data_IF_946561400565
#
_entry.id   IF_946561400565
#
_cell.length_a   1.000
_cell.length_b   1.000
_cell.length_c   1.000
_cell.angle_alpha   90.00
_cell.angle_beta   90.00
_cell.angle_gamma   90.00
#
_symmetry.space_group_name_H-M   'P 1'
#
loop_
_entity.id
_entity.type
_entity.pdbx_description
1 polymer ?
#
# COMPACT_ATOMS: atom_id res chain seq x y z
N UNK A 1 19.30 -9.07 6.79
CA UNK A 1 18.56 -8.12 6.29
C UNK A 1 17.70 -7.25 7.20
N UNK A 2 17.82 -5.83 7.47
CA UNK A 2 17.29 -5.50 8.28
C UNK A 2 15.33 -5.33 8.41
N UNK A 3 14.89 -5.79 9.58
CA UNK A 3 13.34 -6.06 9.02
C UNK A 3 12.66 -4.51 8.72
N UNK A 4 13.43 -3.17 8.53
CA UNK A 4 13.16 -2.15 7.84
C UNK A 4 13.07 -2.18 6.49
N UNK A 5 14.47 -3.17 5.97
CA UNK A 5 14.90 -2.96 4.21
C UNK A 5 13.67 -4.44 3.62
N UNK A 6 13.29 -5.36 4.60
CA UNK A 6 12.31 -6.12 4.32
C UNK A 6 11.27 -5.77 4.13
N UNK A 7 10.18 -4.76 4.70
CA UNK A 7 8.82 -3.89 4.97
C UNK A 7 9.00 -2.55 3.29
N UNK A 8 10.51 -2.03 3.53
CA UNK A 8 10.76 -1.26 1.98
C UNK A 8 10.47 -2.18 0.46
N UNK A 9 10.87 -3.31 0.32
CA UNK A 9 10.76 -4.17 -0.68
C UNK A 9 9.50 -4.53 -0.60
N UNK A 10 9.02 -5.31 0.76
CA UNK A 10 7.45 -5.77 0.35
C UNK A 10 6.68 -4.46 -0.46
N UNK A 11 6.67 -3.60 0.57
CA UNK A 11 5.73 -2.07 0.00
C UNK A 11 6.00 -2.23 -1.33
N UNK A 12 7.52 -1.58 -2.44
CA UNK A 12 7.34 -2.12 -3.43
C UNK A 12 7.00 -2.58 -4.73
N UNK A 13 7.22 -4.26 -3.85
CA UNK A 13 6.75 -5.32 -5.08
C UNK A 13 5.16 -5.12 -4.61
N UNK A 14 4.17 -4.52 -3.79
CA UNK A 14 2.97 -4.73 -3.56
C UNK A 14 2.45 -3.43 -4.36
N UNK A 15 3.18 -1.87 -4.45
CA UNK A 15 3.54 -1.32 -5.42
C UNK A 15 3.46 -1.41 -6.80
N UNK A 16 4.64 -2.47 -7.33
CA UNK A 16 4.06 -3.26 -8.54
C UNK A 16 3.24 -4.10 -8.86
N UNK A 17 2.86 -4.70 -8.41
CA UNK A 17 1.36 -5.56 -7.92
C UNK A 17 0.38 -4.63 -8.55
N UNK A 18 0.40 -3.83 -7.92
CA UNK A 18 -0.88 -2.70 -8.13
C UNK A 18 -0.78 -2.25 -9.54
N UNK A 19 0.20 -1.90 -10.00
CA UNK A 19 0.51 -1.30 -11.45
C UNK A 19 0.28 -1.80 -12.42
N UNK A 20 0.82 -3.51 -12.14
CA UNK A 20 0.57 -4.61 -13.30
C UNK A 20 -1.29 -5.11 -13.40
N UNK A 21 -1.95 -4.94 -12.08
CA UNK A 21 -3.33 -5.14 -12.18
C UNK A 21 -3.66 -3.68 -13.01
N UNK A 22 -3.21 -2.96 -11.80
CA UNK A 22 -4.21 -1.35 -13.37
C UNK A 22 -3.87 -1.56 -14.53
N UNK A 23 -3.26 -1.71 -15.10
CA UNK A 23 -2.75 -1.96 -16.95
C UNK A 23 -3.45 -2.92 -17.09
N UNK A 24 -3.25 -4.10 -16.48
CA UNK A 24 -4.31 -5.20 -16.98
C UNK A 24 -5.77 -5.06 -16.88
N UNK A 25 -6.59 -4.18 -15.87
CA UNK A 25 -7.86 -3.80 -16.02
C UNK A 25 -8.14 -2.59 -17.70
N UNK A 26 -7.47 -2.50 -18.15
CA UNK A 26 -7.46 -2.06 -19.88
C UNK A 26 -8.19 -3.45 -20.29
N UNK A 27 -7.41 -4.48 -20.02
CA UNK A 27 -8.04 -5.55 -21.06
C UNK A 27 -9.13 -6.59 -20.70
N UNK A 28 -10.32 -6.39 -20.75
CA UNK A 28 -11.63 -5.91 -21.82
C UNK A 28 -11.77 -4.26 -21.21
N UNK A 29 -11.46 -2.97 -21.80
CA UNK A 29 -11.69 -1.87 -21.95
C UNK A 29 -13.47 -1.55 -21.51
N UNK A 30 -13.71 -1.81 -20.01
CA UNK A 30 -14.85 -1.41 -19.81
C UNK A 30 -14.99 -0.03 -18.72
N UNK A 31 -15.93 0.53 -18.32
CA UNK A 31 -15.86 2.05 -17.99
C UNK A 31 -15.48 2.04 -16.43
N UNK A 32 -16.02 0.93 -15.52
CA UNK A 32 -15.25 0.36 -14.58
C UNK A 32 -13.90 -0.01 -14.47
N UNK A 33 -13.53 -1.10 -15.05
CA UNK A 33 -12.27 -1.38 -15.19
C UNK A 33 -11.26 -0.20 -15.89
N UNK A 34 -11.39 0.81 -16.60
CA UNK A 34 -10.49 2.04 -16.59
C UNK A 34 -10.46 2.60 -15.63
N UNK A 35 -12.10 3.44 -14.38
CA UNK A 35 -11.62 3.49 -13.69
C UNK A 35 -11.15 3.15 -12.28
N UNK A 36 -11.31 1.87 -12.34
CA UNK A 36 -10.16 0.83 -11.00
C UNK A 36 -9.25 0.54 -11.47
N UNK A 37 -8.56 0.39 -12.67
CA UNK A 37 -7.19 0.87 -13.38
C UNK A 37 -6.58 2.11 -13.33
N UNK A 38 -6.91 3.03 -12.91
CA UNK A 38 -6.20 4.43 -13.09
C UNK A 38 -6.00 4.80 -11.67
N UNK A 39 -7.76 3.96 -10.70
CA UNK A 39 -7.13 4.32 -9.17
C UNK A 39 -5.71 3.49 -8.52
N UNK A 40 -5.66 2.22 -9.57
CA UNK A 40 -4.58 1.35 -8.97
C UNK A 40 -3.50 1.89 -9.20
N UNK A 41 -3.13 2.24 -10.83
CA UNK A 41 -1.83 3.19 -11.38
C UNK A 41 -1.81 4.33 -10.40
N UNK A 42 -2.41 4.85 -10.11
CA UNK A 42 -2.36 6.25 -8.96
C UNK A 42 -1.63 5.94 -7.73
N UNK A 43 -2.44 4.90 -7.13
CA UNK A 43 -2.09 4.17 -5.58
C UNK A 43 -0.84 3.24 -5.48
N UNK A 44 -1.14 2.82 -6.54
CA UNK A 44 0.53 2.68 -6.62
C UNK A 44 1.35 2.68 -7.01
N UNK A 45 1.58 3.76 -7.77
CA UNK A 45 2.58 5.06 -7.77
C UNK A 45 2.76 5.61 -6.44
N UNK A 46 1.58 6.23 -5.82
CA UNK A 46 1.75 6.89 -4.25
C UNK A 46 2.54 6.03 -3.26
N UNK A 47 1.91 4.56 -3.58
CA UNK A 47 2.68 3.94 -2.43
C UNK A 47 4.57 3.68 -2.49
N UNK A 48 4.85 3.33 -3.77
CA UNK A 48 6.26 3.50 -4.26
C UNK A 48 6.91 5.16 -3.73
N UNK A 49 6.34 5.46 -4.11
CA UNK A 49 6.78 6.92 -3.55
C UNK A 49 7.01 7.12 -2.37
N UNK A 50 6.33 6.79 -1.70
CA UNK A 50 6.21 7.05 0.09
C UNK A 50 7.23 5.97 0.74
N UNK A 51 8.00 5.24 -0.37
CA UNK A 51 9.18 4.62 0.26
C UNK A 51 10.46 5.06 0.08
N UNK A 52 10.63 6.03 -0.72
CA UNK A 52 11.85 6.65 -1.65
C UNK A 52 11.47 8.46 -0.80
N UNK A 53 10.87 8.67 -0.46
CA UNK A 53 10.01 10.30 0.06
C UNK A 53 9.23 10.27 0.65
N UNK A 54 9.51 10.55 2.45
CA UNK A 54 7.46 10.96 3.04
C UNK A 54 7.11 12.33 2.46
N UNK A 55 6.19 12.65 1.62
CA UNK A 55 6.12 13.92 1.18
C UNK A 55 4.94 14.82 2.89
N UNK A 56 5.63 15.72 2.88
CA UNK A 56 4.68 16.70 4.52
C UNK A 56 3.13 16.58 4.23
N UNK A 57 2.89 16.63 3.24
CA UNK A 57 1.69 16.83 2.62
C UNK A 57 0.51 15.16 3.07
N UNK A 58 1.20 14.00 2.99
CA UNK A 58 0.95 13.15 3.38
C UNK A 58 1.00 11.93 4.61
N UNK A 59 1.85 12.94 5.55
CA UNK A 59 1.71 12.28 6.99
C UNK A 59 0.40 12.98 7.30
N UNK A 60 -0.13 14.25 6.94
CA UNK A 60 -1.04 15.19 7.29
C UNK A 60 -2.05 14.53 6.94
N UNK A 61 -2.87 14.42 5.60
CA UNK A 61 -3.59 13.76 5.16
C UNK A 61 -4.08 12.08 5.24
N UNK A 62 -3.17 11.41 5.05
CA UNK A 62 -3.13 9.81 5.69
C UNK A 62 -2.41 9.14 6.15
N UNK A 63 -2.63 9.61 7.53
CA UNK A 63 -2.04 8.98 8.89
C UNK A 63 -2.21 7.67 8.88
N UNK A 64 -3.17 7.80 8.17
CA UNK A 64 -3.20 5.84 8.43
C UNK A 64 -2.71 4.78 7.63
N UNK A 65 -1.43 5.76 6.56
CA UNK A 65 -1.07 4.73 5.40
C UNK A 65 0.37 4.97 6.87
N UNK A 66 0.76 5.14 7.84
CA UNK A 66 1.90 5.06 8.79
C UNK A 66 1.59 4.40 9.96
N UNK A 67 0.19 3.79 9.63
CA UNK A 67 -0.01 2.61 10.65
C UNK A 67 -0.36 0.92 10.50
N UNK A 68 0.19 -0.21 10.47
CA UNK A 68 -0.03 -1.48 9.94
C UNK A 68 -1.44 -1.86 9.86
N UNK A 69 -2.03 -1.34 10.86
CA UNK A 69 -3.58 -2.02 10.39
C UNK A 69 -4.23 -0.94 9.04
N UNK A 70 -3.73 0.12 9.14
CA UNK A 70 -4.33 1.65 7.71
C UNK A 70 -3.98 0.76 6.78
N UNK A 71 -2.27 0.41 6.83
CA UNK A 71 -1.63 -0.37 5.61
C UNK A 71 -2.29 -1.17 4.82
N UNK A 72 -2.59 -2.39 6.16
CA UNK A 72 -3.00 -3.89 5.82
C UNK A 72 -4.38 -4.12 5.49
N UNK A 73 -5.44 -2.41 5.98
CA UNK A 73 -6.64 -2.28 5.99
C UNK A 73 -6.63 -1.96 3.96
N UNK A 74 -5.86 -0.63 3.93
CA UNK A 74 -6.09 -0.20 2.18
C UNK A 74 -4.89 -1.51 1.19
N UNK A 75 -4.47 -2.42 1.41
CA UNK A 75 -4.18 -2.87 0.72
C UNK A 75 -4.50 -4.54 0.49
N UNK A 76 -5.61 -4.47 1.73
CA UNK A 76 -7.00 -5.54 1.46
C UNK A 76 -7.94 -5.20 0.39
N UNK A 77 -8.28 -3.75 0.80
CA UNK A 77 -9.44 -2.91 -0.19
C UNK A 77 -8.83 -2.97 -1.89
N UNK A 78 -7.81 -2.80 -1.79
CA UNK A 78 -7.11 -2.56 -3.40
C UNK A 78 -7.19 -3.54 -3.48
N UNK A 79 -6.27 -4.84 -3.30
CA UNK A 79 -6.73 -6.34 -3.48
C UNK A 79 -8.04 -6.72 -4.32
N UNK A 80 -8.88 -6.53 -2.77
CA UNK A 80 -10.47 -7.01 -3.41
C UNK A 80 -11.17 -6.03 -4.99
N UNK A 81 -11.02 -4.62 -4.81
CA UNK A 81 -11.21 -4.20 -6.06
C UNK A 81 -10.36 -4.81 -7.49
N UNK A 82 -9.14 -4.85 -7.30
CA UNK A 82 -8.55 -5.17 -8.57
C UNK A 82 -8.54 -6.57 -8.93
N UNK A 83 -9.05 -7.82 -7.71
CA UNK A 83 -10.15 -9.04 -8.76
C UNK A 83 -11.00 -9.20 -9.97
N UNK A 84 -10.52 -9.55 -10.74
CA UNK A 84 -11.79 -9.67 -11.68
C UNK A 84 -11.84 -11.09 -12.51
N UNK A 85 -12.00 -11.06 -13.39
CA UNK A 85 -12.70 -12.22 -14.06
C UNK A 85 -11.37 -13.56 -14.61
N UNK A 86 -10.47 -12.30 -14.96
CA UNK A 86 -9.10 -13.04 -15.35
C UNK A 86 -8.35 -13.67 -14.51
N UNK A 87 -7.58 -14.29 -15.08
CA UNK A 87 -6.03 -14.71 -13.90
C UNK A 87 -5.04 -13.62 -14.32
N UNK A 88 -4.59 -12.79 -14.91
CA UNK A 88 -4.25 -11.91 -14.93
C UNK A 88 -4.70 -10.99 -13.51
N UNK A 89 -5.85 -10.47 -13.88
CA UNK A 89 -6.41 -9.25 -12.78
C UNK A 89 -6.10 -10.19 -10.86
N UNK A 90 -6.97 -11.72 -11.36
CA UNK A 90 -6.82 -12.19 -9.96
C UNK A 90 -5.57 -12.90 -9.41
N UNK A 91 -4.23 -12.89 -9.91
CA UNK A 91 -2.97 -12.91 -8.97
C UNK A 91 -2.91 -12.00 -8.89
N UNK A 92 -2.24 -10.71 -8.92
CA UNK A 92 -1.68 -9.51 -8.77
C UNK A 92 -3.21 -8.96 -7.69
N UNK A 93 -4.35 -8.86 -8.06
CA UNK A 93 -5.25 -8.46 -6.93
C UNK A 93 -5.30 -9.83 -5.42
N UNK A 94 -5.16 -10.53 -6.02
CA UNK A 94 -4.80 -11.85 -4.83
C UNK A 94 -3.81 -11.65 -4.19
N UNK A 95 -2.46 -11.20 -4.30
CA UNK A 95 -1.30 -10.73 -4.19
C UNK A 95 -1.12 -10.05 -3.13
N UNK A 96 -2.09 -8.95 -3.26
CA UNK A 96 -2.05 -7.79 -2.60
C UNK A 96 -2.98 -7.83 -1.72
N UNK A 97 -4.03 -8.34 -1.73
CA UNK A 97 -4.93 -8.52 -0.90
C UNK A 97 -4.16 -9.62 0.16
N UNK A 98 -3.76 -10.58 -0.01
CA UNK A 98 -2.55 -11.93 0.95
C UNK A 98 -1.89 -10.65 1.71
N UNK A 99 -1.15 -9.44 1.18
CA UNK A 99 -0.24 -8.37 2.05
C UNK A 99 -0.73 -8.01 2.85
N UNK A 100 -2.22 -7.37 2.47
CA UNK A 100 -3.24 -6.59 3.29
C UNK A 100 -3.23 -7.28 4.48
N UNK A 101 -3.73 -8.98 4.33
CA UNK A 101 -3.86 -9.66 5.17
C UNK A 101 -2.53 -9.79 6.47
N UNK A 102 -1.78 -9.98 5.51
CA UNK A 102 -0.46 -9.94 6.57
C UNK A 102 -0.41 -8.58 7.29
N UNK A 103 0.21 -7.65 6.78
CA UNK A 103 -0.02 -6.36 7.73
C UNK A 103 -1.04 -6.40 8.73
N UNK A 104 -2.42 -6.50 8.54
CA UNK A 104 -3.22 -6.54 9.66
C UNK A 104 -3.19 -8.02 10.49
N UNK A 105 -2.02 -8.38 10.26
CA UNK A 105 -1.96 -10.18 11.29
C UNK A 105 -1.11 -9.27 12.44
N UNK A 106 0.15 -8.84 11.76
CA UNK A 106 1.12 -8.44 11.95
C UNK A 106 1.04 -6.86 13.63
N UNK A 107 -0.08 -6.40 12.89
CA UNK A 107 -0.42 -5.44 14.18
C UNK A 107 -0.62 -6.42 15.31
N UNK A 108 -1.34 -7.40 15.36
CA UNK A 108 -1.29 -8.49 16.60
C UNK A 108 0.05 -9.06 16.71
N UNK A 109 1.11 -8.57 16.83
CA UNK A 109 2.53 -9.21 16.78
C UNK A 109 2.98 -7.75 17.52
N UNK A 110 3.17 -8.08 18.88
CA UNK A 110 3.80 -6.90 19.74
C UNK A 110 5.36 -6.45 19.64
N UNK A 111 5.90 -7.19 18.93
CA UNK A 111 7.36 -7.37 18.61
C UNK A 111 8.39 -6.88 17.71
N UNK A 112 7.40 -6.34 16.71
CA UNK A 112 8.19 -5.92 15.42
C UNK A 112 8.09 -4.18 15.54
N UNK A 113 9.37 -3.60 15.34
CA UNK A 113 9.16 -2.06 15.38
C UNK A 113 8.38 -2.03 14.90
N UNK A 114 7.81 -1.00 14.82
CA UNK A 114 7.47 0.13 13.37
C UNK A 114 8.64 0.54 12.21
N UNK A 115 8.87 0.03 11.39
CA UNK A 115 9.75 0.75 10.36
C UNK A 115 10.08 2.42 10.00
N UNK A 116 11.30 2.55 10.08
CA UNK A 116 11.85 3.79 10.46
C UNK A 116 10.74 5.37 9.54
N UNK A 117 10.08 4.67 8.53
CA UNK A 117 8.85 5.14 7.48
C UNK A 117 7.71 5.63 8.39
N UNK A 118 7.54 5.17 9.31
CA UNK A 118 6.09 5.27 10.25
C UNK A 118 6.84 6.21 11.76
N UNK A 119 8.31 6.16 11.89
CA UNK A 119 8.68 7.04 13.15
C UNK A 119 8.76 8.45 12.57
N UNK A 120 9.89 8.52 11.83
CA UNK A 120 9.73 9.97 11.22
C UNK A 120 8.31 10.68 10.78
N UNK A 121 7.16 10.22 10.81
CA UNK A 121 6.25 10.80 10.29
C UNK A 121 5.64 11.73 11.71
N UNK A 122 5.68 10.80 12.95
CA UNK A 122 5.57 11.45 14.23
C UNK A 122 6.43 12.23 14.68
N UNK A 123 7.39 12.43 14.42
CA UNK A 123 8.93 13.03 14.73
C UNK A 123 8.75 14.50 14.14
N UNK A 124 7.51 14.97 13.01
CA UNK A 124 7.93 16.03 12.43
C UNK A 124 6.59 17.34 13.00
N UNK A 125 5.78 16.59 14.25
CA UNK A 125 4.31 17.58 14.05
C UNK A 125 3.99 17.47 15.48
N UNK A 126 4.79 17.13 16.85
CA UNK A 126 4.61 17.26 18.26
C UNK A 126 5.24 17.96 18.74
N UNK A 127 6.52 18.30 18.47
CA UNK A 127 7.58 19.31 19.02
C UNK A 127 7.56 20.77 18.63
N UNK A 128 6.56 21.21 18.24
CA UNK A 128 6.22 22.85 18.01
C UNK A 128 5.38 23.04 18.69
N UNK A 129 4.57 22.40 19.52
CA UNK A 129 2.74 23.02 19.86
C UNK A 129 3.12 22.77 21.85
N UNK A 130 4.26 23.15 22.54
CA UNK A 130 4.22 23.88 23.90
C UNK A 130 5.16 24.60 23.91
#
# INVERSE_FOLDING_TARGET
MDFSDIFRIVNLATGVFMLLGGISQFFPAGIKGIIVGIFLIIFGSATALLEFQIPPQTARYASFMFSFLGRGAFYLFIGAIAIGEKWYNIVPGSLTALVGLAYIALEFVPQIEPPANMRDADAGWGAEQV
#
